data_IF_687082514668
#
_entry.id   IF_687082514668
#
_cell.length_a   1.000
_cell.length_b   1.000
_cell.length_c   1.000
_cell.angle_alpha   90.00
_cell.angle_beta   90.00
_cell.angle_gamma   90.00
#
_symmetry.space_group_name_H-M   'P 1'
#
loop_
_entity.id
_entity.type
_entity.pdbx_description
1 polymer ?
#
# COMPACT_ATOMS: atom_id res chain seq x y z
N UNK A 1 -64.23 -37.85 -41.08
CA UNK A 1 -64.28 -35.96 -41.13
C UNK A 1 -63.01 -34.93 -41.38
N UNK A 2 -63.07 -34.78 -43.01
CA UNK A 2 -63.63 -34.73 -44.12
C UNK A 2 -62.80 -34.22 -45.12
N UNK A 3 -62.23 -35.48 -45.82
CA UNK A 3 -62.33 -35.38 -47.60
C UNK A 3 -62.58 -33.86 -48.00
N UNK A 4 -61.45 -33.87 -48.74
CA UNK A 4 -61.84 -33.57 -50.38
C UNK A 4 -60.64 -33.87 -51.29
N UNK A 5 -61.26 -34.33 -52.71
CA UNK A 5 -60.54 -35.18 -53.44
C UNK A 5 -60.09 -33.89 -54.30
N UNK A 6 -59.30 -34.12 -55.34
CA UNK A 6 -58.90 -35.33 -56.08
C UNK A 6 -58.35 -34.89 -57.35
N UNK A 7 -57.34 -35.92 -58.27
CA UNK A 7 -57.07 -36.32 -59.45
C UNK A 7 -56.06 -35.24 -60.37
N UNK A 8 -54.91 -35.24 -61.01
CA UNK A 8 -54.41 -35.98 -61.80
C UNK A 8 -54.10 -34.96 -62.90
N UNK A 9 -53.18 -34.55 -63.49
CA UNK A 9 -52.83 -34.38 -65.03
C UNK A 9 -51.20 -34.63 -65.03
N UNK A 10 -51.03 -35.77 -65.72
CA UNK A 10 -50.34 -36.34 -66.41
C UNK A 10 -49.15 -35.53 -66.84
N UNK A 11 -48.22 -35.38 -66.54
CA UNK A 11 -47.30 -35.67 -67.86
C UNK A 11 -45.74 -35.72 -68.27
N UNK A 12 -45.70 -36.58 -68.88
CA UNK A 12 -44.37 -37.09 -69.13
C UNK A 12 -43.42 -37.23 -68.86
N UNK A 13 -42.34 -38.08 -68.26
CA UNK A 13 -41.16 -38.12 -68.02
C UNK A 13 -40.16 -38.01 -69.42
N UNK A 14 -39.85 -37.02 -69.79
CA UNK A 14 -39.00 -36.88 -70.92
C UNK A 14 -38.17 -36.40 -70.06
N UNK A 15 -36.68 -37.49 -70.51
CA UNK A 15 -35.47 -37.77 -70.09
C UNK A 15 -34.66 -36.14 -71.38
N UNK A 16 -34.32 -35.08 -70.60
CA UNK A 16 -33.33 -34.65 -71.43
C UNK A 16 -32.26 -35.43 -71.66
N UNK A 17 -31.82 -35.74 -72.69
CA UNK A 17 -30.80 -36.24 -72.81
C UNK A 17 -30.01 -34.90 -73.69
N UNK A 18 -29.56 -34.38 -72.69
CA UNK A 18 -28.51 -33.37 -73.21
C UNK A 18 -27.27 -33.84 -72.18
N UNK A 19 -26.52 -34.34 -72.33
CA UNK A 19 -24.86 -33.60 -72.71
C UNK A 19 -24.91 -32.19 -72.75
N UNK A 20 -25.17 -31.70 -71.51
CA UNK A 20 -25.10 -30.28 -71.72
C UNK A 20 -23.90 -29.60 -71.06
N UNK A 21 -22.62 -29.64 -72.56
CA UNK A 21 -21.46 -29.34 -72.04
C UNK A 21 -21.00 -28.17 -70.82
N UNK A 22 -20.51 -28.34 -70.11
CA UNK A 22 -20.35 -27.41 -68.89
C UNK A 22 -19.35 -26.69 -70.00
N UNK A 23 -19.61 -25.46 -70.19
CA UNK A 23 -18.57 -24.40 -70.95
C UNK A 23 -17.18 -24.42 -70.40
N UNK A 24 -16.04 -25.38 -71.31
CA UNK A 24 -14.87 -25.15 -71.47
C UNK A 24 -14.81 -23.61 -69.90
N UNK A 25 -14.57 -23.72 -68.74
CA UNK A 25 -14.16 -22.19 -68.49
C UNK A 25 -12.78 -21.94 -69.21
N UNK A 26 -13.02 -20.92 -69.96
CA UNK A 26 -12.52 -19.94 -70.79
C UNK A 26 -11.03 -19.60 -69.91
N UNK A 27 -9.78 -20.13 -70.41
CA UNK A 27 -8.65 -19.38 -69.35
C UNK A 27 -8.60 -17.90 -68.81
N UNK A 28 -9.54 -17.39 -69.71
CA UNK A 28 -10.15 -15.48 -68.99
C UNK A 28 -11.14 -15.61 -68.09
N UNK A 29 -11.70 -16.56 -67.89
CA UNK A 29 -12.80 -17.18 -66.38
C UNK A 29 -11.97 -17.35 -65.61
N UNK A 30 -11.06 -18.23 -65.61
CA UNK A 30 -10.48 -18.49 -64.59
C UNK A 30 -9.37 -17.00 -63.96
N UNK A 31 -8.62 -16.56 -64.94
CA UNK A 31 -7.56 -15.53 -64.61
C UNK A 31 -8.69 -14.05 -63.68
N UNK A 32 -10.20 -13.92 -64.59
CA UNK A 32 -10.76 -13.03 -63.85
C UNK A 32 -11.03 -13.43 -62.82
N UNK A 33 -11.15 -14.65 -61.87
CA UNK A 33 -11.36 -15.45 -60.97
C UNK A 33 -9.99 -14.76 -60.15
N UNK A 34 -8.58 -15.29 -60.47
CA UNK A 34 -7.99 -15.32 -59.69
C UNK A 34 -7.35 -13.57 -59.85
N UNK A 35 -7.53 -12.48 -60.58
CA UNK A 35 -7.40 -11.19 -60.37
C UNK A 35 -8.31 -10.70 -58.95
N UNK A 36 -9.25 -11.12 -58.99
CA UNK A 36 -10.44 -10.92 -57.73
C UNK A 36 -9.83 -11.37 -56.45
N UNK A 37 -8.94 -12.82 -56.52
CA UNK A 37 -9.15 -13.11 -55.55
C UNK A 37 -7.38 -12.21 -54.84
N UNK A 38 -6.55 -12.03 -56.17
CA UNK A 38 -5.78 -10.92 -55.45
C UNK A 38 -5.97 -9.82 -55.17
N UNK A 39 -7.28 -8.98 -55.50
CA UNK A 39 -7.80 -7.85 -54.82
C UNK A 39 -8.34 -8.31 -53.22
N UNK A 40 -8.92 -9.28 -52.98
CA UNK A 40 -8.97 -9.65 -51.84
C UNK A 40 -8.05 -9.53 -50.82
N UNK A 41 -6.89 -10.62 -51.28
CA UNK A 41 -5.54 -10.88 -50.39
C UNK A 41 -5.18 -9.36 -50.34
N UNK A 42 -5.13 -8.44 -51.03
CA UNK A 42 -4.45 -7.12 -50.80
C UNK A 42 -5.14 -6.45 -49.85
N UNK A 43 -6.80 -6.36 -50.27
CA UNK A 43 -7.67 -5.85 -48.95
C UNK A 43 -7.70 -6.90 -47.38
N UNK A 44 -7.55 -7.46 -47.37
CA UNK A 44 -7.42 -8.41 -46.38
C UNK A 44 -6.17 -7.94 -46.07
N UNK A 45 -5.12 -7.92 -46.54
CA UNK A 45 -3.65 -7.21 -45.49
C UNK A 45 -3.78 -6.04 -45.65
N UNK A 46 -4.26 -5.22 -45.95
CA UNK A 46 -4.46 -3.79 -45.72
C UNK A 46 -4.95 -3.68 -44.15
N UNK A 47 -6.80 -4.56 -44.08
CA UNK A 47 -7.04 -4.64 -42.85
C UNK A 47 -6.51 -5.39 -41.81
N UNK A 48 -5.41 -6.51 -41.74
CA UNK A 48 -4.64 -6.61 -41.40
C UNK A 48 -3.79 -5.92 -40.53
N UNK A 49 -3.28 -5.03 -41.31
CA UNK A 49 -2.27 -4.24 -41.28
C UNK A 49 -2.80 -2.74 -40.05
N UNK A 50 -4.02 -2.56 -40.29
CA UNK A 50 -4.54 -1.18 -39.23
C UNK A 50 -5.30 -2.28 -37.91
N UNK A 51 -5.56 -3.26 -38.41
CA UNK A 51 -5.86 -4.25 -36.77
C UNK A 51 -4.94 -4.45 -36.11
N UNK A 52 -3.32 -4.75 -36.67
CA UNK A 52 -1.99 -4.63 -35.64
C UNK A 52 -1.92 -3.04 -35.23
N UNK A 53 -1.81 -2.10 -35.93
CA UNK A 53 -2.07 -1.03 -35.55
C UNK A 53 -2.49 -0.80 -34.40
N UNK A 54 -3.85 -0.67 -34.72
CA UNK A 54 -4.83 -1.05 -33.58
C UNK A 54 -4.66 -1.51 -32.27
N UNK A 55 -4.38 -2.99 -32.36
CA UNK A 55 -4.06 -3.31 -31.31
C UNK A 55 -2.66 -3.54 -30.52
N UNK A 56 -1.34 -2.89 -31.19
CA UNK A 56 -0.49 -1.94 -30.65
C UNK A 56 -0.85 -0.50 -29.34
N UNK A 57 -1.31 0.17 -30.37
CA UNK A 57 -2.18 1.07 -29.67
C UNK A 57 -2.66 0.82 -28.53
N UNK A 58 -3.60 -0.12 -28.52
CA UNK A 58 -4.34 -0.50 -27.40
C UNK A 58 -3.69 -1.20 -26.13
N UNK A 59 -2.65 -1.77 -26.75
CA UNK A 59 -1.38 -2.37 -25.59
C UNK A 59 -0.86 -1.29 -24.45
N UNK A 60 -0.36 -0.12 -25.43
CA UNK A 60 0.58 0.98 -25.28
C UNK A 60 -0.81 1.48 -24.20
N UNK A 61 -2.09 1.76 -23.96
CA UNK A 61 -3.30 2.50 -23.37
C UNK A 61 -3.62 1.43 -22.39
N UNK A 62 -2.95 0.27 -22.58
CA UNK A 62 -3.30 -0.64 -21.36
C UNK A 62 -2.16 -0.63 -20.20
N UNK A 63 -1.00 -0.64 -20.95
CA UNK A 63 0.50 -0.40 -19.94
C UNK A 63 0.44 1.29 -19.51
N UNK A 64 -0.68 2.08 -19.75
CA UNK A 64 -0.73 3.61 -19.34
C UNK A 64 -1.50 3.43 -18.19
N UNK A 65 -2.27 2.50 -18.25
CA UNK A 65 -3.67 2.74 -17.22
C UNK A 65 -2.99 1.83 -16.41
N UNK A 66 -2.18 0.74 -16.42
CA UNK A 66 -1.90 0.21 -15.30
C UNK A 66 -0.89 0.92 -14.73
N UNK A 67 0.23 1.83 -15.16
CA UNK A 67 1.11 2.52 -14.60
C UNK A 67 0.20 3.81 -13.35
N UNK A 68 -0.85 4.20 -14.37
CA UNK A 68 -1.73 4.74 -13.41
C UNK A 68 -2.57 4.28 -12.14
N UNK A 69 -2.92 3.50 -12.66
CA UNK A 69 -3.48 2.34 -11.71
C UNK A 69 -2.76 2.40 -10.11
N UNK A 70 -1.36 1.68 -10.42
CA UNK A 70 -0.39 1.39 -9.63
C UNK A 70 -0.20 2.89 -9.15
N UNK A 71 0.06 3.60 -9.31
CA UNK A 71 0.28 5.57 -9.00
C UNK A 71 -0.70 5.76 -8.13
N UNK A 72 -2.23 6.02 -8.50
CA UNK A 72 -3.34 6.34 -7.58
C UNK A 72 -3.12 5.37 -6.44
N UNK A 73 -3.19 3.84 -6.40
CA UNK A 73 -3.12 2.98 -5.50
C UNK A 73 -2.12 3.65 -4.67
N UNK A 74 -0.73 3.97 -4.38
CA UNK A 74 0.37 4.19 -4.05
C UNK A 74 0.39 5.95 -3.33
N UNK A 75 -0.49 6.29 -4.14
CA UNK A 75 -0.95 7.55 -3.52
C UNK A 75 -2.28 7.88 -2.70
N UNK A 76 -3.48 6.51 -2.69
CA UNK A 76 -4.16 6.22 -1.68
C UNK A 76 -3.55 5.86 -0.60
N UNK A 77 -2.72 5.00 -0.42
CA UNK A 77 -2.33 4.07 0.78
C UNK A 77 -1.16 5.44 1.46
N UNK A 78 -0.61 6.17 0.72
CA UNK A 78 0.08 7.45 1.45
C UNK A 78 -0.55 8.23 2.02
N UNK A 79 -2.10 8.67 1.45
CA UNK A 79 -3.25 9.19 2.18
C UNK A 79 -4.14 9.02 3.39
N UNK A 80 -3.94 7.51 3.20
CA UNK A 80 -4.79 6.19 4.37
C UNK A 80 -3.79 6.52 5.88
N UNK A 81 -2.83 6.82 5.76
CA UNK A 81 -1.44 6.70 5.96
C UNK A 81 -1.70 8.34 7.27
N UNK A 82 -1.60 9.00 6.73
CA UNK A 82 -2.01 10.52 6.59
C UNK A 82 -2.93 10.86 7.41
N UNK A 83 -3.90 10.20 7.17
CA UNK A 83 -5.70 10.24 7.77
C UNK A 83 -5.57 9.74 8.97
N UNK A 84 -4.67 8.11 8.90
CA UNK A 84 -4.62 7.98 10.44
C UNK A 84 -4.10 8.32 11.25
N UNK A 85 -3.21 9.23 11.29
CA UNK A 85 -2.19 9.67 12.12
C UNK A 85 -2.51 11.08 12.43
N UNK A 86 -3.65 11.72 11.62
CA UNK A 86 -4.15 12.97 11.72
C UNK A 86 -5.62 12.39 12.75
N UNK A 87 -6.17 11.87 12.56
CA UNK A 87 -7.10 10.87 13.73
C UNK A 87 -6.54 10.59 15.01
N UNK A 88 -5.30 9.95 14.78
CA UNK A 88 -4.63 10.47 16.32
C UNK A 88 -4.35 11.30 16.71
N UNK A 89 -4.02 12.22 16.27
CA UNK A 89 -3.42 13.98 16.90
C UNK A 89 -4.68 14.50 17.39
N UNK A 90 -5.60 14.28 16.58
CA UNK A 90 -7.03 14.33 16.66
C UNK A 90 -7.24 14.15 18.29
N UNK A 91 -7.86 12.71 18.67
CA UNK A 91 -7.52 12.16 19.77
C UNK A 91 -7.00 12.12 20.98
N UNK A 92 -5.21 12.75 20.47
CA UNK A 92 -4.65 12.92 21.19
C UNK A 92 -4.79 14.51 22.25
N UNK A 93 -5.26 15.43 21.29
CA UNK A 93 -5.12 16.78 21.37
C UNK A 93 -7.12 17.24 22.21
N UNK A 94 -7.95 16.06 21.74
CA UNK A 94 -9.08 16.19 22.89
C UNK A 94 -8.82 15.95 24.12
N UNK A 95 -7.81 14.97 24.28
CA UNK A 95 -7.42 14.75 26.06
C UNK A 95 -6.58 16.23 26.22
N UNK A 96 -5.92 16.97 25.62
CA UNK A 96 -4.69 17.62 26.03
C UNK A 96 -4.95 19.11 26.58
N UNK A 97 -6.33 19.54 26.30
CA UNK A 97 -6.95 20.75 26.92
C UNK A 97 -6.32 20.71 28.47
N UNK A 98 -6.06 19.73 29.05
CA UNK A 98 -5.78 19.68 30.36
C UNK A 98 -4.80 18.91 30.90
N UNK A 99 -4.10 18.26 29.91
CA UNK A 99 -3.00 17.40 30.10
C UNK A 99 -1.63 17.13 31.39
N UNK A 100 -1.85 16.18 31.98
CA UNK A 100 -0.94 15.77 32.70
C UNK A 100 -0.10 14.77 32.54
N UNK A 101 1.12 14.20 32.97
CA UNK A 101 1.61 12.62 32.69
C UNK A 101 0.88 12.11 33.49
N UNK A 102 0.55 10.96 32.60
CA UNK A 102 -0.75 10.16 33.65
C UNK A 102 0.24 8.67 33.43
N UNK A 103 1.09 8.12 33.32
CA UNK A 103 2.05 6.69 33.22
C UNK A 103 2.08 6.91 35.02
N UNK A 104 1.55 5.13 35.43
CA UNK A 104 1.55 4.76 36.65
C UNK A 104 2.97 4.84 37.02
N UNK A 105 3.24 5.06 38.89
CA UNK A 105 4.14 5.28 39.04
C UNK A 105 5.19 3.65 39.42
N UNK A 106 6.49 3.00 39.14
CA UNK A 106 6.71 2.11 39.08
C UNK A 106 7.38 1.85 40.24
N UNK A 107 6.72 1.66 41.49
CA UNK A 107 8.11 1.25 42.58
C UNK A 107 9.31 0.31 42.27
N UNK A 108 10.16 0.90 42.93
CA UNK A 108 11.74 0.43 43.25
C UNK A 108 11.59 -1.25 43.45
N UNK A 109 10.55 -1.44 44.78
CA UNK A 109 10.10 -2.77 44.97
C UNK A 109 10.15 -3.94 43.93
N UNK A 110 9.39 -3.32 43.17
CA UNK A 110 9.32 -4.18 41.70
C UNK A 110 10.45 -5.03 40.73
N UNK A 111 11.32 -4.06 40.86
CA UNK A 111 12.75 -4.08 40.20
C UNK A 111 13.68 -5.28 41.21
N UNK A 112 13.24 -5.11 42.11
CA UNK A 112 13.94 -5.83 43.33
C UNK A 112 13.55 -7.16 43.59
N UNK A 113 12.29 -7.13 43.48
CA UNK A 113 11.38 -8.34 43.47
C UNK A 113 11.43 -9.40 41.96
N UNK A 114 12.07 -8.64 40.91
CA UNK A 114 12.56 -9.43 39.92
C UNK A 114 13.78 -9.92 39.65
N UNK A 115 14.73 -9.41 40.61
CA UNK A 115 16.16 -10.07 40.71
C UNK A 115 17.10 -8.41 40.59
N UNK A 116 16.71 -7.75 40.07
CA UNK A 116 17.75 -6.42 39.86
C UNK A 116 18.65 -6.08 41.15
N UNK A 117 19.50 -5.46 40.89
CA UNK A 117 20.27 -4.80 41.78
C UNK A 117 19.61 -2.80 41.94
N UNK A 118 20.13 -2.57 42.66
CA UNK A 118 19.86 -1.26 43.08
C UNK A 118 20.38 -0.31 42.35
N UNK A 119 21.87 -0.77 41.64
CA UNK A 119 22.11 0.43 40.43
C UNK A 119 21.22 0.22 39.27
N UNK A 120 20.78 -1.12 39.00
CA UNK A 120 19.29 -1.31 37.85
C UNK A 120 18.46 -0.58 38.16
N UNK A 121 18.10 -0.71 39.37
CA UNK A 121 16.70 0.82 40.25
C UNK A 121 16.63 1.80 39.71
N UNK A 122 18.12 2.44 40.91
CA UNK A 122 18.16 3.79 39.41
C UNK A 122 18.22 4.04 38.70
N UNK A 123 18.73 3.18 37.56
CA UNK A 123 18.68 3.91 35.81
C UNK A 123 17.23 3.79 35.66
N UNK A 124 16.45 2.92 35.78
CA UNK A 124 15.20 2.55 35.50
C UNK A 124 14.78 3.81 36.22
N UNK A 125 14.30 4.33 37.45
CA UNK A 125 13.87 5.58 38.23
C UNK A 125 13.96 6.68 36.95
N UNK A 126 15.80 6.96 36.74
CA UNK A 126 16.38 8.13 35.67
C UNK A 126 15.35 8.01 34.95
N UNK A 127 15.25 6.71 34.07
CA UNK A 127 14.97 6.49 32.66
C UNK A 127 13.29 7.47 32.56
N UNK A 128 12.43 6.61 33.49
CA UNK A 128 10.92 6.88 33.67
C UNK A 128 11.17 8.52 33.58
N UNK A 129 12.20 9.42 34.87
CA UNK A 129 11.73 10.84 34.89
C UNK A 129 12.64 11.53 33.52
N UNK A 130 13.61 10.85 33.31
CA UNK A 130 13.74 11.35 31.74
C UNK A 130 12.29 11.59 30.45
N UNK A 131 11.89 10.32 30.40
CA UNK A 131 10.75 10.12 29.75
C UNK A 131 9.76 11.13 29.91
N UNK A 132 9.26 11.90 31.22
CA UNK A 132 8.81 12.46 31.29
C UNK A 132 8.63 13.67 31.43
N UNK A 133 9.94 14.10 31.91
CA UNK A 133 10.74 15.35 31.55
C UNK A 133 10.23 15.89 30.01
N UNK A 134 11.11 14.78 29.26
CA UNK A 134 11.22 15.08 27.56
C UNK A 134 9.64 14.90 26.89
N UNK A 135 8.58 14.75 27.66
CA UNK A 135 7.13 14.34 27.17
C UNK A 135 6.48 15.92 27.24
N UNK A 136 6.62 16.42 28.36
CA UNK A 136 6.58 17.71 28.99
C UNK A 136 7.18 18.66 28.22
N UNK A 137 8.77 18.83 27.91
CA UNK A 137 9.04 19.32 27.35
C UNK A 137 8.46 19.23 25.79
N UNK A 138 8.58 18.60 25.21
CA UNK A 138 7.64 18.52 23.51
C UNK A 138 6.56 19.07 23.30
N UNK A 139 5.77 18.88 24.35
CA UNK A 139 4.25 19.42 24.51
C UNK A 139 4.01 21.40 24.66
N UNK A 140 5.79 21.41 25.66
CA UNK A 140 5.41 22.84 25.55
C UNK A 140 6.21 23.65 24.96
N UNK A 141 6.82 22.74 23.80
CA UNK A 141 7.90 23.38 22.66
C UNK A 141 7.39 24.23 21.37
N UNK A 142 7.48 25.12 20.92
CA UNK A 142 6.73 25.56 19.66
C UNK A 142 7.70 25.31 18.79
N UNK A 143 8.92 24.80 18.64
CA UNK A 143 9.93 24.60 18.39
C UNK A 143 10.24 23.33 17.44
N UNK A 144 10.77 23.42 16.14
CA UNK A 144 11.03 22.24 15.63
C UNK A 144 12.35 21.30 15.79
N UNK A 145 13.49 22.30 16.41
CA UNK A 145 14.89 22.33 16.67
C UNK A 145 14.95 21.39 18.26
N UNK A 146 13.63 20.52 18.67
CA UNK A 146 13.71 19.87 19.94
C UNK A 146 14.76 18.66 19.70
N UNK A 147 15.57 18.51 20.79
CA UNK A 147 16.55 17.07 20.39
C UNK A 147 16.02 16.02 21.48
N UNK A 148 15.87 15.09 21.81
CA UNK A 148 14.88 14.43 22.89
C UNK A 148 16.26 13.02 22.69
N UNK A 149 16.94 13.36 24.00
CA UNK A 149 18.12 12.28 24.33
C UNK A 149 17.24 11.76 25.53
N UNK A 150 15.82 11.66 25.82
CA UNK A 150 15.22 10.82 26.74
C UNK A 150 15.48 9.00 26.90
N UNK A 151 15.71 8.50 25.67
CA UNK A 151 15.71 7.41 25.48
C UNK A 151 17.83 6.64 25.48
N UNK A 152 18.58 8.22 25.80
CA UNK A 152 19.99 8.13 25.42
C UNK A 152 20.76 7.88 26.77
N UNK A 153 21.16 6.31 26.96
CA UNK A 153 21.66 6.16 28.01
C UNK A 153 23.25 6.21 28.55
N UNK A 154 23.76 6.46 27.33
CA UNK A 154 25.88 6.10 26.85
C UNK A 154 26.31 5.02 27.63
N UNK A 155 27.41 5.24 28.54
CA UNK A 155 27.60 4.47 28.92
C UNK A 155 27.37 3.80 30.47
N UNK A 156 26.02 3.92 30.76
CA UNK A 156 24.97 3.37 31.76
C UNK A 156 24.65 1.95 31.49
N UNK A 157 24.64 1.21 32.51
CA UNK A 157 23.93 -0.27 32.78
C UNK A 157 22.33 0.08 31.82
N UNK A 158 22.53 -1.26 30.86
CA UNK A 158 21.53 -1.52 29.83
C UNK A 158 20.09 -2.00 30.75
N UNK A 159 19.01 -0.74 29.64
CA UNK A 159 17.91 -1.13 30.07
C UNK A 159 17.11 -2.32 29.40
N UNK A 160 17.03 -3.12 30.32
CA UNK A 160 16.09 -4.68 29.59
C UNK A 160 14.65 -3.72 29.51
N UNK A 161 13.72 -4.49 28.37
CA UNK A 161 12.53 -3.97 28.00
C UNK A 161 11.72 -5.08 29.13
N UNK A 162 10.79 -4.25 29.44
CA UNK A 162 9.63 -4.46 30.77
C UNK A 162 8.41 -3.61 30.52
N UNK A 163 7.08 -4.15 30.52
CA UNK A 163 5.76 -3.68 30.25
C UNK A 163 5.52 -2.55 31.32
N UNK A 164 5.99 -2.68 32.28
CA UNK A 164 5.90 -1.48 33.26
C UNK A 164 6.21 -0.24 32.60
N UNK A 165 7.08 0.02 31.36
CA UNK A 165 7.23 0.82 30.62
C UNK A 165 6.60 1.38 29.35
N UNK A 166 5.50 0.58 29.27
CA UNK A 166 4.73 0.68 28.21
C UNK A 166 4.02 2.38 28.20
N UNK A 167 3.32 2.54 29.58
CA UNK A 167 2.45 3.57 29.45
C UNK A 167 3.53 4.66 29.40
N UNK A 168 4.84 5.07 30.29
CA UNK A 168 5.34 5.68 29.71
C UNK A 168 6.35 6.22 28.26
N UNK A 169 6.04 5.20 27.52
CA UNK A 169 6.67 5.14 25.91
C UNK A 169 5.33 5.49 25.60
N UNK A 170 4.00 5.38 26.25
CA UNK A 170 2.58 5.71 25.50
C UNK A 170 2.64 7.84 25.89
N UNK A 171 2.57 7.80 27.32
CA UNK A 171 3.47 9.48 26.78
C UNK A 171 3.81 10.19 26.13
N UNK A 172 5.07 9.42 25.99
CA UNK A 172 6.16 9.75 25.03
C UNK A 172 5.89 10.07 23.88
N UNK A 173 5.21 9.00 23.31
CA UNK A 173 4.45 8.94 21.89
C UNK A 173 3.38 9.93 21.70
N UNK A 174 2.25 9.93 22.37
CA UNK A 174 1.37 11.09 22.52
C UNK A 174 1.99 12.21 22.36
N UNK A 175 3.02 12.15 23.29
CA UNK A 175 3.98 13.70 22.65
C UNK A 175 4.55 14.18 21.73
N UNK A 176 4.99 13.30 20.98
CA UNK A 176 5.79 13.23 19.72
C UNK A 176 4.59 13.32 18.55
N UNK A 177 3.53 13.02 18.80
CA UNK A 177 2.34 13.05 17.68
C UNK A 177 1.55 14.44 17.61
N UNK A 178 1.41 14.68 18.75
CA UNK A 178 0.64 16.42 18.61
C UNK A 178 2.29 17.60 18.79
N UNK A 179 3.63 17.39 18.69
CA UNK A 179 4.67 17.86 18.41
C UNK A 179 4.74 18.85 16.98
N UNK A 180 5.30 19.81 16.71
CA UNK A 180 5.36 20.39 15.54
C UNK A 180 6.70 19.74 14.81
N UNK A 181 7.22 18.92 15.15
CA UNK A 181 8.09 18.50 14.79
C UNK A 181 9.43 18.02 15.80
N UNK A 182 10.39 16.94 15.79
CA UNK A 182 11.45 16.59 16.67
C UNK A 182 12.72 16.69 15.48
N UNK A 183 13.83 17.22 16.14
CA UNK A 183 15.03 17.20 15.15
C UNK A 183 15.75 15.91 15.27
N UNK A 184 15.73 15.34 16.88
CA UNK A 184 17.09 14.12 16.71
C UNK A 184 15.83 13.61 18.07
N UNK A 185 16.40 12.07 17.71
CA UNK A 185 15.53 11.26 18.75
C UNK A 185 16.49 10.19 19.33
N UNK A 186 17.56 10.54 20.14
CA UNK A 186 18.61 9.30 20.71
C UNK A 186 18.31 8.30 21.07
N UNK A 187 18.16 7.05 21.24
CA UNK A 187 18.32 5.36 21.56
C UNK A 187 19.20 5.02 21.80
N UNK A 188 19.47 4.84 23.26
CA UNK A 188 20.88 4.23 23.28
C UNK A 188 21.07 3.76 24.77
N UNK A 189 21.79 2.42 24.70
CA UNK A 189 21.50 1.64 26.22
C UNK A 189 20.05 0.90 26.13
N UNK A 190 18.90 0.75 25.43
CA UNK A 190 17.55 0.20 26.05
C UNK A 190 17.27 -0.78 25.02
N UNK A 191 16.66 -2.00 25.55
CA UNK A 191 16.05 -3.17 25.01
C UNK A 191 14.71 -2.54 24.43
N UNK A 192 14.33 -2.63 22.93
CA UNK A 192 12.68 -2.05 22.22
C UNK A 192 12.65 -3.17 22.56
N UNK A 193 11.55 -3.70 22.99
CA UNK A 193 10.65 -5.34 22.70
C UNK A 193 9.90 -4.59 21.46
N UNK A 194 8.70 -5.51 20.75
CA UNK A 194 7.98 -5.24 20.10
C UNK A 194 6.84 -4.27 20.26
N UNK A 195 6.00 -4.89 21.91
CA UNK A 195 5.31 -3.55 22.25
C UNK A 195 5.53 -2.27 22.20
N UNK A 196 6.96 -2.07 22.76
CA UNK A 196 7.84 -0.56 22.68
C UNK A 196 7.56 0.23 21.38
N UNK A 197 7.92 -0.62 20.49
CA UNK A 197 8.60 -0.29 18.73
C UNK A 197 7.04 -0.43 17.94
N UNK A 198 5.78 -1.26 18.73
CA UNK A 198 4.59 -0.64 17.88
C UNK A 198 4.25 0.93 18.59
N UNK A 199 4.66 1.27 19.54
CA UNK A 199 3.75 2.27 20.23
C UNK A 199 4.59 3.23 19.20
N UNK A 200 5.95 3.61 19.56
CA UNK A 200 7.26 4.66 19.47
C UNK A 200 7.09 4.71 17.43
N UNK A 201 7.23 3.62 16.58
CA UNK A 201 7.96 3.87 15.17
C UNK A 201 6.72 4.44 14.71
N UNK A 202 5.12 4.23 14.86
CA UNK A 202 4.24 4.81 14.01
C UNK A 202 4.14 6.59 14.11
N UNK A 203 4.31 7.04 15.23
CA UNK A 203 4.35 8.48 15.56
C UNK A 203 5.95 8.85 15.08
N UNK A 204 6.78 8.45 15.35
CA UNK A 204 8.57 9.08 15.07
C UNK A 204 8.29 9.31 12.88
N UNK A 205 7.47 8.39 12.39
CA UNK A 205 7.39 8.21 11.18
C UNK A 205 6.67 9.70 10.60
N UNK A 206 7.56 10.68 10.32
CA UNK A 206 7.08 11.92 9.30
C UNK A 206 7.19 13.20 10.11
N UNK A 207 7.24 12.96 11.54
CA UNK A 207 7.69 13.63 12.98
C UNK A 207 9.21 14.11 13.60
N UNK A 208 9.49 13.00 13.21
CA UNK A 208 11.11 13.05 14.15
C UNK A 208 12.28 13.18 12.47
N UNK A 209 13.02 13.83 12.50
CA UNK A 209 14.03 14.08 11.29
C UNK A 209 14.88 12.77 11.10
N UNK A 210 15.34 12.76 12.31
CA UNK A 210 16.65 12.10 12.78
C UNK A 210 16.69 11.21 13.81
N UNK A 211 17.00 9.79 13.76
CA UNK A 211 17.06 8.55 14.74
C UNK A 211 18.17 8.08 15.03
N UNK A 212 19.17 8.68 16.04
CA UNK A 212 20.06 8.16 16.53
C UNK A 212 20.07 6.78 16.94
N UNK A 213 20.80 5.40 16.93
CA UNK A 213 20.37 4.28 17.21
C UNK A 213 21.67 3.69 17.97
N UNK A 214 21.79 3.49 19.15
CA UNK A 214 23.10 2.71 19.48
C UNK A 214 23.30 1.58 20.32
N UNK A 215 23.80 1.12 20.48
CA UNK A 215 23.73 -0.57 21.11
C UNK A 215 22.84 -0.42 22.21
N UNK A 216 22.09 -1.24 20.76
CA UNK A 216 20.07 -1.81 21.07
C UNK A 216 20.64 -3.24 20.84
N UNK A 217 19.93 -4.22 22.09
CA UNK A 217 19.63 -5.41 21.87
C UNK A 217 18.85 -5.99 21.81
#
# INVERSE_FOLDING_TARGET
MDDDQSDAKRRRVHAPNSRGDVPPRTLDGINAVLEEHARQIETLAAANKVLEGRNAALEERCKALDRKSESLKRSCDKLEVRCISMERSIQVLKKDVNWSYSAPYVPRDYWIEQGHDEEYTNNVDWCIERIKENAQAIRRSKSQNFCCSCLDYGDQLTILHDDALLPHFKELADAIQVSNGIEQICIDNMELGPSALSILCPVMEGRVLDIVMQSLR
#
